data_IF_445580801878
#
_entry.id   IF_445580801878
#
_cell.length_a   1.000
_cell.length_b   1.000
_cell.length_c   1.000
_cell.angle_alpha   90.00
_cell.angle_beta   90.00
_cell.angle_gamma   90.00
#
_symmetry.space_group_name_H-M   'P 1'
#
loop_
_entity.id
_entity.type
_entity.pdbx_description
1 polymer ?
#
# COMPACT_ATOMS: atom_id res chain seq x y z
N UNK A 1 -11.62 -1.78 12.12
CA UNK A 1 -10.80 -2.00 10.82
C UNK A 1 -11.24 -0.61 10.17
N UNK A 2 -10.18 0.43 10.18
CA UNK A 2 -10.38 0.84 8.66
C UNK A 2 -9.98 0.64 7.78
N UNK A 3 -10.90 1.49 6.72
CA UNK A 3 -10.79 0.54 5.43
C UNK A 3 -10.45 2.59 4.26
N UNK A 4 -9.72 2.41 3.72
CA UNK A 4 -9.61 3.36 2.45
C UNK A 4 -9.78 2.89 1.06
N UNK A 5 -10.85 3.52 0.59
CA UNK A 5 -11.58 2.59 -0.62
C UNK A 5 -11.89 3.68 -1.75
N UNK A 6 -11.46 3.49 -2.84
CA UNK A 6 -11.52 4.29 -3.67
C UNK A 6 -11.03 5.62 -4.27
N UNK A 7 -9.60 5.99 -3.17
CA UNK A 7 -9.05 6.88 -2.46
C UNK A 7 -8.37 7.41 -4.02
N UNK A 8 -7.98 8.53 -3.83
CA UNK A 8 -6.71 8.85 -4.97
C UNK A 8 -5.43 9.38 -3.56
N UNK A 9 -4.54 8.53 -3.76
CA UNK A 9 -3.62 9.39 -2.74
C UNK A 9 -2.23 9.44 -3.76
N UNK A 10 -2.25 9.66 -4.56
CA UNK A 10 -0.89 10.31 -5.32
C UNK A 10 0.00 11.03 -4.66
N UNK A 11 1.72 10.30 -4.43
CA UNK A 11 2.24 10.85 -3.89
C UNK A 11 1.99 11.79 -2.41
N UNK A 12 1.22 10.71 -1.78
CA UNK A 12 0.72 10.68 0.06
C UNK A 12 2.24 10.49 -0.01
N UNK A 13 2.19 11.11 1.58
CA UNK A 13 3.46 10.72 2.35
C UNK A 13 2.53 9.74 3.55
N UNK A 14 2.85 8.41 3.61
CA UNK A 14 2.37 8.01 4.73
C UNK A 14 3.38 7.45 5.28
N UNK A 15 4.48 7.76 5.07
CA UNK A 15 5.58 7.54 6.37
C UNK A 15 5.20 8.03 7.84
N UNK A 16 5.86 6.90 8.92
CA UNK A 16 5.24 6.27 10.23
C UNK A 16 3.57 6.73 10.28
N UNK A 17 2.96 6.74 9.59
CA UNK A 17 1.52 6.36 9.88
C UNK A 17 1.37 4.82 10.44
N UNK A 18 0.29 4.77 11.47
CA UNK A 18 -0.12 3.77 11.68
C UNK A 18 -0.70 2.61 10.44
N UNK A 19 -0.43 2.14 10.20
CA UNK A 19 -0.99 1.28 9.15
C UNK A 19 -1.39 -0.10 9.57
N UNK A 20 -1.05 -0.78 10.91
CA UNK A 20 -1.22 -1.93 11.37
C UNK A 20 -2.58 -2.76 10.93
N UNK A 21 -3.20 -3.92 10.35
CA UNK A 21 -4.40 -4.27 10.33
C UNK A 21 -5.49 -2.98 9.58
N UNK A 22 -4.60 -2.30 8.97
CA UNK A 22 -5.16 -1.03 7.94
C UNK A 22 -5.93 -1.83 6.44
N UNK A 23 -6.64 -1.65 5.85
CA UNK A 23 -6.79 -1.88 4.33
C UNK A 23 -7.06 -1.02 3.40
N UNK A 24 -6.20 -1.06 2.13
CA UNK A 24 -6.05 -0.30 1.26
C UNK A 24 -6.91 -1.30 0.10
N UNK A 25 -8.69 -0.29 -0.44
CA UNK A 25 -8.76 -1.15 -1.58
C UNK A 25 -8.82 -0.25 -2.64
N UNK A 26 -8.91 -0.35 -4.13
CA UNK A 26 -8.90 0.39 -5.18
C UNK A 26 -8.32 1.83 -5.09
N UNK A 27 -7.05 1.69 -4.33
CA UNK A 27 -6.19 3.09 -4.29
C UNK A 27 -5.39 3.16 -5.65
N UNK A 28 -5.48 4.85 -5.83
CA UNK A 28 -4.04 5.17 -6.68
C UNK A 28 -3.28 5.65 -5.84
N UNK A 29 -1.82 5.06 -5.28
CA UNK A 29 -0.66 5.48 -4.39
C UNK A 29 0.17 5.81 -5.36
N UNK A 30 0.28 6.05 -6.65
CA UNK A 30 0.97 6.01 -7.37
C UNK A 30 2.33 7.30 -7.13
N UNK A 31 3.74 7.17 -6.69
CA UNK A 31 4.33 7.92 -6.25
C UNK A 31 4.25 8.14 -4.95
N UNK A 32 3.83 7.74 -4.13
CA UNK A 32 3.13 7.81 -2.74
C UNK A 32 4.37 7.07 -2.04
N UNK A 33 5.13 7.41 -1.10
CA UNK A 33 6.05 7.41 -0.15
C UNK A 33 5.57 6.52 1.60
N UNK A 34 5.95 4.95 1.20
CA UNK A 34 5.08 3.90 2.19
C UNK A 34 6.20 3.54 3.18
N UNK A 35 6.42 3.89 4.11
CA UNK A 35 7.88 3.69 5.25
C UNK A 35 7.42 3.31 6.58
N UNK A 36 6.29 2.31 7.17
CA UNK A 36 5.87 2.15 7.66
C UNK A 36 5.98 0.28 8.21
N UNK A 37 5.14 0.26 9.14
CA UNK A 37 5.23 -1.67 9.66
C UNK A 37 3.56 -1.70 9.03
N UNK A 38 3.92 -2.77 8.55
CA UNK A 38 2.49 -3.16 7.52
C UNK A 38 2.01 -4.31 7.81
N UNK A 39 2.00 -4.84 9.45
CA UNK A 39 1.68 -6.11 10.32
C UNK A 39 0.41 -6.61 9.79
N UNK A 40 -0.11 -7.23 9.20
CA UNK A 40 -1.43 -7.70 8.71
C UNK A 40 -2.10 -6.16 8.19
N UNK A 41 -1.60 -5.75 7.07
CA UNK A 41 -1.54 -4.76 6.14
C UNK A 41 -2.53 -5.56 4.99
N UNK A 42 -3.79 -4.95 4.26
CA UNK A 42 -4.22 -5.65 3.29
C UNK A 42 -4.03 -4.20 2.17
N UNK A 43 -3.08 -4.46 0.81
CA UNK A 43 -3.59 -3.59 -0.32
C UNK A 43 -3.91 -4.60 -1.69
N UNK A 44 -5.15 -3.96 -1.48
CA UNK A 44 -5.98 -4.98 -2.95
C UNK A 44 -6.62 -3.84 -4.32
N UNK A 45 -6.38 -4.36 -5.14
CA UNK A 45 -6.03 -3.82 -5.84
C UNK A 45 -5.73 -2.07 -6.43
N UNK A 46 -4.70 -2.10 -5.79
CA UNK A 46 -3.69 -0.73 -5.25
C UNK A 46 -2.72 -0.73 -6.61
N UNK A 47 -2.83 0.91 -7.02
CA UNK A 47 -1.39 0.85 -7.65
C UNK A 47 -0.33 1.87 -7.22
N UNK A 48 0.83 1.11 -7.40
CA UNK A 48 2.13 1.48 -6.45
C UNK A 48 2.95 2.06 -7.67
N UNK A 49 3.01 2.35 -8.77
CA UNK A 49 3.80 2.61 -9.82
C UNK A 49 4.67 3.77 -9.40
N UNK A 50 5.82 4.23 -9.38
CA UNK A 50 6.82 4.79 -8.66
C UNK A 50 6.62 5.40 -7.02
N UNK A 51 6.35 4.50 -6.58
CA UNK A 51 6.19 4.26 -5.20
C UNK A 51 7.37 4.01 -4.54
N UNK A 52 7.81 4.67 -3.44
CA UNK A 52 8.85 4.19 -2.50
C UNK A 52 8.22 3.62 -1.45
N UNK A 53 8.51 2.02 -1.41
CA UNK A 53 7.82 1.19 -0.54
C UNK A 53 9.47 0.58 0.33
N UNK A 54 8.89 0.72 1.56
CA UNK A 54 9.23 -0.14 2.67
C UNK A 54 9.01 -0.57 3.84
N UNK A 55 8.03 -1.73 3.24
CA UNK A 55 7.44 -2.76 4.49
C UNK A 55 8.44 -3.11 5.47
N UNK A 56 7.42 -3.32 6.38
CA UNK A 56 8.51 -3.81 7.61
C UNK A 56 7.29 -4.47 8.20
N UNK A 57 7.74 -5.21 9.29
CA UNK A 57 6.50 -5.97 10.51
C UNK A 57 7.23 -7.36 11.03
N UNK A 58 6.57 -7.89 12.00
CA UNK A 58 6.86 -9.26 12.50
C UNK A 58 5.75 -10.02 11.45
N UNK A 59 4.55 -9.94 10.84
CA UNK A 59 3.56 -10.34 9.86
C UNK A 59 3.87 -9.62 8.52
N UNK A 60 3.69 -10.85 7.46
CA UNK A 60 3.58 -10.29 5.82
C UNK A 60 2.22 -9.50 6.01
N UNK A 61 2.61 -8.25 4.80
CA UNK A 61 1.30 -7.73 4.46
C UNK A 61 0.82 -8.41 3.34
N UNK A 62 -0.71 -8.09 3.01
CA UNK A 62 -1.37 -8.99 1.69
C UNK A 62 -0.91 -8.14 0.71
N UNK A 63 -0.53 -8.71 -0.38
CA UNK A 63 -0.90 -8.02 -1.38
C UNK A 63 -1.90 -8.56 -2.82
N UNK A 64 -2.53 -8.43 -2.99
CA UNK A 64 -3.41 -8.72 -4.39
C UNK A 64 -3.76 -8.01 -5.20
N UNK A 65 -3.66 -8.65 -6.80
CA UNK A 65 -3.74 -7.73 -7.91
C UNK A 65 -3.06 -5.91 -7.61
N UNK A 66 -2.07 -6.06 -7.30
CA UNK A 66 -1.24 -4.31 -7.13
C UNK A 66 -0.14 -4.28 -8.21
N UNK A 67 -0.19 -3.42 -8.34
CA UNK A 67 0.45 -2.44 -9.60
C UNK A 67 2.20 -2.46 -9.26
N UNK A 68 2.79 -2.65 -9.56
CA UNK A 68 4.58 -1.33 -8.85
C UNK A 68 4.94 -1.03 -10.13
N UNK A 69 6.25 -0.65 -10.23
CA UNK A 69 6.91 0.38 -10.99
C UNK A 69 7.22 -0.19 -12.22
N UNK A 70 7.48 -1.53 -12.70
CA UNK A 70 8.11 -1.97 -13.74
C UNK A 70 6.53 -2.53 -14.65
N UNK A 71 5.36 -2.33 -14.27
CA UNK A 71 3.94 -2.92 -14.19
C UNK A 71 4.08 -4.77 -13.58
N UNK A 72 4.71 -5.30 -13.13
CA UNK A 72 4.75 -6.22 -12.03
C UNK A 72 3.54 -6.37 -11.84
N UNK A 73 2.81 -7.64 -11.71
CA UNK A 73 1.45 -7.94 -11.05
C UNK A 73 1.98 -8.50 -10.40
N UNK A 74 2.12 -8.29 -8.72
CA UNK A 74 2.08 -9.62 -7.70
C UNK A 74 0.46 -10.34 -7.41
N UNK A 75 0.63 -11.32 -8.04
CA UNK A 75 -1.03 -12.30 -7.55
C UNK A 75 -0.75 -12.83 -6.35
#
# INVERSE_FOLDING_TARGET
>A
MESIINCDLRRARLDCCYLKNARFLYTDMRGATIHADTTCTSFIEVNFQGAELSFSGESDCFLHNVILEDRSFLQ
#
